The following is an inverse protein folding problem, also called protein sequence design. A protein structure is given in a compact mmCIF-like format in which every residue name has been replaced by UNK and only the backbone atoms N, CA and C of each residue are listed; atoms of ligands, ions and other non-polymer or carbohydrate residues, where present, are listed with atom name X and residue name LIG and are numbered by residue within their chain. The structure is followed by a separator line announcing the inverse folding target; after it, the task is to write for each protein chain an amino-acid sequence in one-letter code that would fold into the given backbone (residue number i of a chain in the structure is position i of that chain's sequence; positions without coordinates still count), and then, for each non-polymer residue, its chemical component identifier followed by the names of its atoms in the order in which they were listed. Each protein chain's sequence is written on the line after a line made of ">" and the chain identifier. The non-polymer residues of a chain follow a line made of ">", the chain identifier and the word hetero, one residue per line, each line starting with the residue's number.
data_IF_010765404482
#
_entry.id   IF_010765404482
#
_cell.length_a   1.000
_cell.length_b   1.000
_cell.length_c   1.000
_cell.angle_alpha   90.00
_cell.angle_beta   90.00
_cell.angle_gamma   90.00
#
_symmetry.space_group_name_H-M   'P 1'
#
loop_
_entity.id
_entity.type
_entity.pdbx_description
1 polymer ?
#
# COMPACT_ATOMS: atom_id res chain seq x y z
N UNK A 1 8.20 -9.32 -13.08
CA UNK A 1 7.65 -9.32 -11.21
C UNK A 1 9.02 -9.46 -10.41
N UNK A 2 9.49 -7.98 -10.14
CA UNK A 2 10.16 -8.15 -9.00
C UNK A 2 9.74 -8.14 -7.94
N UNK A 3 9.86 -8.71 -7.00
CA UNK A 3 9.26 -9.64 -5.52
C UNK A 3 10.04 -8.34 -4.49
N UNK A 4 9.68 -8.87 -3.65
CA UNK A 4 10.21 -8.34 -2.38
C UNK A 4 11.86 -8.02 -2.05
N UNK A 5 12.51 -6.84 -3.01
CA UNK A 5 13.82 -7.03 -3.33
C UNK A 5 14.21 -6.06 -2.69
N UNK A 6 13.43 -4.91 -1.91
CA UNK A 6 13.78 -3.78 -1.34
C UNK A 6 14.03 -2.29 -2.72
N UNK A 7 13.46 -2.94 -3.92
CA UNK A 7 13.23 -1.59 -4.50
C UNK A 7 12.00 -1.22 -5.16
N UNK A 8 11.83 -0.08 -5.21
CA UNK A 8 10.37 0.17 -5.46
C UNK A 8 10.55 1.40 -6.65
N UNK A 9 9.66 0.95 -7.44
CA UNK A 9 9.61 2.58 -8.51
C UNK A 9 8.62 3.59 -8.08
N UNK A 10 10.08 4.56 -7.00
CA UNK A 10 9.12 5.82 -7.03
C UNK A 10 8.51 7.02 -7.68
N UNK A 11 8.86 6.73 -9.24
CA UNK A 11 8.56 7.54 -10.54
C UNK A 11 6.93 6.96 -10.78
N UNK A 12 6.90 6.23 -10.31
CA UNK A 12 5.14 5.01 -10.57
C UNK A 12 3.95 6.46 -9.77
N UNK A 13 3.02 7.04 -10.11
CA UNK A 13 1.89 7.35 -9.65
C UNK A 13 0.90 6.33 -8.85
N UNK A 14 1.35 5.26 -8.82
CA UNK A 14 0.75 3.65 -8.15
C UNK A 14 1.05 3.85 -6.53
N UNK A 15 2.50 4.54 -6.56
CA UNK A 15 3.51 5.18 -5.66
C UNK A 15 3.39 6.04 -4.94
N UNK A 16 2.10 6.87 -5.23
CA UNK A 16 2.50 8.50 -4.71
C UNK A 16 2.41 8.07 -3.20
N UNK A 17 3.14 8.97 -2.16
CA UNK A 17 3.42 9.24 -0.43
C UNK A 17 4.44 8.22 -0.34
N UNK A 18 4.50 6.97 -1.50
CA UNK A 18 5.89 5.81 -0.61
C UNK A 18 6.91 6.05 0.06
N UNK A 19 7.49 7.53 -0.70
CA UNK A 19 8.77 7.94 -0.56
C UNK A 19 9.15 8.01 0.78
N UNK A 20 8.29 8.66 1.33
CA UNK A 20 8.98 9.00 2.87
C UNK A 20 9.17 7.85 3.66
N UNK A 21 8.03 6.73 3.58
CA UNK A 21 8.56 5.57 4.07
C UNK A 21 9.98 4.61 3.36
N UNK A 22 10.09 5.02 2.36
CA UNK A 22 11.47 4.08 1.59
C UNK A 22 12.57 4.62 2.40
N UNK A 23 12.30 6.10 2.48
CA UNK A 23 13.05 7.24 2.92
C UNK A 23 13.95 6.52 4.54
N UNK A 24 12.89 6.38 5.36
CA UNK A 24 12.69 5.73 6.14
C UNK A 24 13.62 4.36 6.81
N UNK A 25 12.68 3.67 5.87
CA UNK A 25 13.50 2.58 6.40
C UNK A 25 15.04 1.99 5.42
N UNK A 26 15.26 2.91 4.42
CA UNK A 26 16.90 3.10 3.65
C UNK A 26 18.06 3.66 4.68
N UNK A 27 17.10 4.89 5.44
CA UNK A 27 18.02 5.16 6.87
C UNK A 27 18.50 4.37 7.91
N UNK A 28 17.08 3.57 8.44
CA UNK A 28 17.19 2.36 9.11
C UNK A 28 18.24 1.75 9.02
N UNK A 29 17.59 0.90 7.47
CA UNK A 29 19.18 -0.01 7.09
C UNK A 29 20.36 0.34 7.41
N UNK A 30 20.76 1.49 6.47
CA UNK A 30 22.03 2.33 6.67
C UNK A 30 22.29 2.70 8.28
N UNK A 31 21.95 3.01 8.97
CA UNK A 31 22.22 3.28 10.18
C UNK A 31 22.63 1.78 10.99
N UNK A 32 22.24 0.75 10.46
CA UNK A 32 22.46 -0.94 11.36
C UNK A 32 23.02 -1.53 10.64
N UNK A 33 23.36 -1.49 9.52
CA UNK A 33 23.80 -2.66 8.62
C UNK A 33 25.23 -2.93 8.89
N UNK A 34 26.44 -2.23 9.45
CA UNK A 34 27.64 -2.22 10.07
C UNK A 34 27.36 -3.26 11.25
N UNK A 35 26.62 -3.21 11.89
CA UNK A 35 26.56 -4.94 13.07
C UNK A 35 26.15 -6.36 12.20
N UNK A 36 25.81 -7.27 13.43
CA UNK A 36 25.20 -8.64 13.33
C UNK A 36 24.58 -8.71 12.20
N UNK A 37 23.22 -7.55 11.94
CA UNK A 37 22.04 -7.28 11.05
C UNK A 37 22.94 -7.67 9.42
N UNK A 38 23.55 -7.36 9.23
CA UNK A 38 24.40 -7.75 7.90
C UNK A 38 24.90 -9.02 7.55
N UNK A 39 25.30 -9.64 8.67
CA UNK A 39 25.93 -11.32 8.86
C UNK A 39 24.83 -12.26 8.30
N UNK A 40 23.66 -11.82 8.27
CA UNK A 40 22.40 -12.96 8.59
C UNK A 40 21.21 -12.50 7.60
N UNK A 41 20.79 -11.17 7.18
CA UNK A 41 20.02 -10.60 6.32
C UNK A 41 20.81 -9.50 5.18
N UNK A 42 19.94 -9.40 4.07
CA UNK A 42 20.04 -8.51 3.45
C UNK A 42 19.34 -7.50 3.25
N UNK A 43 19.12 -6.33 2.80
CA UNK A 43 18.28 -4.61 2.50
C UNK A 43 16.48 -5.54 2.39
N UNK A 44 16.61 -6.55 1.66
CA UNK A 44 15.44 -7.00 1.02
C UNK A 44 14.68 -7.94 2.34
N UNK A 45 15.23 -8.74 2.92
CA UNK A 45 15.15 -9.20 3.91
C UNK A 45 14.78 -8.45 5.45
N UNK A 46 15.71 -7.45 5.32
CA UNK A 46 15.07 -6.14 6.74
C UNK A 46 13.74 -5.68 6.44
N UNK A 47 13.64 -4.83 5.23
CA UNK A 47 12.04 -4.23 4.85
C UNK A 47 11.05 -5.51 4.82
N UNK A 48 11.13 -6.74 4.51
CA UNK A 48 10.29 -8.07 4.60
C UNK A 48 9.72 -7.88 6.20
N UNK A 49 11.29 -7.82 6.56
CA UNK A 49 10.62 -8.18 8.54
C UNK A 49 10.21 -7.12 9.23
N UNK A 50 10.49 -5.76 8.97
CA UNK A 50 9.61 -4.26 9.25
C UNK A 50 8.19 -4.16 8.94
N UNK A 51 8.09 -4.96 7.65
CA UNK A 51 6.51 -5.15 7.65
C UNK A 51 5.90 -6.17 8.45
N UNK A 52 6.64 -6.90 8.64
CA UNK A 52 6.28 -8.14 9.63
C UNK A 52 6.09 -8.00 11.35
N UNK A 53 7.03 -7.07 11.54
CA UNK A 53 7.26 -6.40 12.45
C UNK A 53 5.66 -5.20 12.81
N UNK A 54 5.69 -4.11 12.00
CA UNK A 54 4.69 -3.62 12.22
C UNK A 54 3.14 -3.90 11.90
N UNK A 55 3.34 -5.23 11.05
CA UNK A 55 1.71 -5.59 11.21
C UNK A 55 1.76 -6.57 12.69
N UNK A 56 2.85 -7.01 13.22
CA UNK A 56 2.81 -7.20 14.84
C UNK A 56 2.26 -6.13 15.77
N UNK A 57 2.46 -4.99 15.22
CA UNK A 57 2.40 -4.16 16.15
C UNK A 57 1.08 -3.38 16.82
N UNK A 58 0.24 -3.52 15.17
CA UNK A 58 -0.99 -3.04 15.37
C UNK A 58 -2.17 -4.44 15.30
N UNK A 59 -1.78 -5.25 16.14
CA UNK A 59 -2.27 -6.14 16.12
C UNK A 59 -2.62 -6.33 17.68
N UNK A 60 -3.56 -6.59 18.16
CA UNK A 60 -4.60 -5.93 19.61
C UNK A 60 -3.41 -7.58 20.35
N UNK A 61 -3.23 -7.33 21.61
CA UNK A 61 -2.96 -8.64 22.49
C UNK A 61 -3.74 -9.59 22.66
N UNK A 62 -5.09 -9.48 22.76
CA UNK A 62 -5.96 -10.26 22.82
C UNK A 62 -6.67 -11.35 21.79
N UNK A 63 -6.21 -11.00 20.38
CA UNK A 63 -6.03 -11.85 19.07
C UNK A 63 -4.75 -12.71 19.02
N UNK A 64 -5.05 -14.03 19.02
CA UNK A 64 -4.39 -15.16 18.39
C UNK A 64 -3.89 -14.97 17.35
N UNK A 65 -3.12 -15.02 16.53
CA UNK A 65 -3.02 -14.59 15.42
C UNK A 65 -2.11 -15.67 14.46
N UNK A 66 -1.94 -16.05 13.54
CA UNK A 66 -0.63 -17.22 12.83
C UNK A 66 0.48 -16.94 13.35
N UNK A 67 1.60 -17.23 13.35
CA UNK A 67 2.67 -17.24 13.23
C UNK A 67 3.38 -16.87 12.19
N UNK A 68 3.38 -15.55 11.72
CA UNK A 68 4.16 -15.38 9.82
C UNK A 68 5.94 -15.50 10.66
N UNK A 69 6.11 -16.52 9.46
CA UNK A 69 7.72 -16.98 9.62
C UNK A 69 8.95 -15.69 8.91
N UNK A 70 9.24 -15.53 9.97
CA UNK A 70 10.94 -14.39 9.64
C UNK A 70 11.47 -15.45 8.50
N UNK A 71 11.62 -15.27 7.03
CA UNK A 71 12.75 -16.01 5.98
C UNK A 71 13.94 -14.98 6.11
N UNK A 72 14.78 -15.33 5.55
CA UNK A 72 16.00 -15.03 4.65
C UNK A 72 16.47 -15.45 3.44
N UNK A 73 17.07 -14.68 2.95
CA UNK A 73 17.37 -15.15 1.57
C UNK A 73 16.95 -14.37 -0.08
N UNK A 74 16.19 -13.42 0.73
CA UNK A 74 15.61 -12.42 -0.92
C UNK A 74 16.86 -12.15 -1.49
N UNK A 75 17.00 -11.50 -2.73
CA UNK A 75 17.88 -10.89 -3.45
C UNK A 75 17.56 -9.04 -3.26
N UNK A 76 18.58 -8.72 -2.84
CA UNK A 76 18.31 -7.04 -2.95
C UNK A 76 18.97 -6.34 -4.36
N UNK A 77 18.17 -5.96 -4.75
CA UNK A 77 17.81 -4.94 -5.65
C UNK A 77 18.86 -3.72 -5.80
N UNK A 78 19.67 -3.42 -6.33
CA UNK A 78 19.94 -1.65 -5.75
C UNK A 78 19.82 -0.80 -6.83
N UNK A 79 19.54 -0.75 -7.93
CA UNK A 79 18.79 0.12 -9.00
C UNK A 79 18.40 -0.45 -10.59
N UNK A 80 17.49 0.44 -11.40
CA UNK A 80 17.18 -0.03 -12.32
C UNK A 80 15.83 -0.42 -12.67
N UNK A 81 15.29 -0.66 -11.45
CA UNK A 81 13.76 -1.02 -11.38
C UNK A 81 12.95 0.37 -12.13
N UNK A 82 12.95 0.04 -13.60
CA UNK A 82 11.95 1.04 -14.31
C UNK A 82 10.58 0.25 -14.89
N UNK A 83 10.05 -1.79 -14.72
CA UNK A 83 8.97 -1.63 -14.82
C UNK A 83 8.12 -1.60 -13.78
N UNK A 84 7.19 -0.87 -13.97
CA UNK A 84 5.86 -0.74 -13.38
C UNK A 84 4.88 -2.09 -12.86
N UNK A 85 4.86 -2.98 -11.96
CA UNK A 85 4.60 -3.80 -11.79
C UNK A 85 3.45 -3.93 -10.26
N UNK A 86 2.29 -3.80 -11.00
CA UNK A 86 1.65 -3.72 -11.98
C UNK A 86 1.78 -2.71 -12.98
N UNK A 87 1.81 -2.77 -13.90
CA UNK A 87 1.59 -1.30 -14.86
C UNK A 87 0.18 -1.07 -14.51
N UNK A 88 0.08 0.65 -14.07
CA UNK A 88 -1.45 1.09 -14.30
C UNK A 88 -2.53 0.64 -14.09
N UNK A 89 -2.29 -0.33 -13.05
CA UNK A 89 -3.66 -1.49 -13.07
C UNK A 89 -4.93 -1.19 -13.11
N UNK A 90 -5.39 0.10 -12.90
CA UNK A 90 -6.67 0.52 -12.25
C UNK A 90 -7.23 -0.48 -11.02
N UNK A 91 -6.60 -0.70 -10.51
CA UNK A 91 -7.07 -1.79 -9.26
C UNK A 91 -8.19 -1.21 -8.47
N UNK A 92 -7.81 0.33 -8.27
CA UNK A 92 -9.06 1.35 -7.27
C UNK A 92 -10.19 1.10 -8.18
N UNK A 93 -10.21 1.37 -9.49
CA UNK A 93 -11.40 1.38 -10.61
C UNK A 93 -11.66 0.22 -11.23
N UNK A 94 -11.06 -1.18 -11.46
CA UNK A 94 -10.97 -2.29 -11.52
C UNK A 94 -12.73 -3.24 -11.03
N UNK A 95 -13.01 -4.22 -12.34
CA UNK A 95 -14.01 -4.81 -11.53
C UNK A 95 -13.55 -6.16 -10.84
N UNK A 96 -14.50 -6.82 -10.09
CA UNK A 96 -14.11 -8.16 -9.24
C UNK A 96 -13.24 -9.51 -10.42
N UNK A 97 -13.71 -9.03 -11.26
CA UNK A 97 -12.86 -10.60 -12.03
C UNK A 97 -11.94 -9.85 -12.74
N UNK A 98 -11.34 -8.55 -13.16
CA UNK A 98 -10.05 -8.26 -13.59
C UNK A 98 -9.23 -8.17 -12.24
N UNK A 99 -9.58 -7.72 -11.46
CA UNK A 99 -8.56 -7.77 -9.94
C UNK A 99 -8.06 -9.58 -9.66
N UNK A 100 -9.49 -10.24 -9.73
CA UNK A 100 -9.12 -11.61 -8.80
C UNK A 100 -7.64 -12.20 -10.28
N UNK A 101 -8.42 -12.10 -11.59
CA UNK A 101 -7.64 -12.61 -12.85
C UNK A 101 -6.17 -12.35 -12.42
N UNK A 102 -5.38 -10.75 -12.22
CA UNK A 102 -4.80 -10.45 -11.96
C UNK A 102 -3.86 -11.14 -10.91
N UNK A 103 -4.67 -11.64 -9.40
CA UNK A 103 -3.70 -11.70 -8.49
C UNK A 103 -3.80 -13.38 -8.78
N UNK A 104 -4.57 -14.08 -9.55
CA UNK A 104 -4.49 -15.54 -9.78
C UNK A 104 -3.16 -15.77 -10.93
N UNK A 105 -3.01 -14.64 -12.13
CA UNK A 105 -1.88 -15.15 -13.03
C UNK A 105 -0.92 -14.77 -12.73
N UNK A 106 -0.73 -13.06 -11.93
CA UNK A 106 0.48 -13.15 -11.38
C UNK A 106 1.16 -13.66 -9.85
N UNK A 107 0.09 -13.82 -8.89
CA UNK A 107 1.03 -14.43 -7.73
C UNK A 107 -0.16 -15.95 -7.32
N UNK A 108 -0.39 -16.77 -8.25
CA UNK A 108 -0.69 -17.87 -8.55
C UNK A 108 -1.96 -18.22 -6.74
N UNK A 109 -2.71 -16.68 -6.59
CA UNK A 109 -3.76 -16.75 -5.29
C UNK A 109 -4.68 -17.29 -5.88
N UNK A 110 -5.42 -17.82 -4.85
CA UNK A 110 -7.05 -18.23 -5.14
C UNK A 110 -7.62 -16.69 -4.59
N UNK A 111 -9.00 -16.73 -5.37
CA UNK A 111 -9.85 -15.67 -4.91
C UNK A 111 -10.02 -15.37 -3.39
N UNK A 112 -10.27 -16.70 -2.98
CA UNK A 112 -10.03 -16.77 -1.37
C UNK A 112 -9.08 -15.83 -0.19
N UNK A 113 -7.53 -16.12 -1.09
CA UNK A 113 -6.58 -15.58 -0.51
C UNK A 113 -6.51 -14.02 -0.81
N UNK A 114 -6.89 -13.97 -2.10
CA UNK A 114 -6.99 -11.99 -2.42
C UNK A 114 -7.87 -12.04 -1.45
N UNK A 115 -9.48 -12.34 -0.95
CA UNK A 115 -10.40 -11.27 -0.15
C UNK A 115 -9.51 -11.63 1.22
N UNK A 116 -8.86 -12.49 1.80
CA UNK A 116 -7.92 -12.10 2.94
C UNK A 116 -7.06 -11.16 2.45
N UNK A 117 -5.96 -10.88 1.88
CA UNK A 117 -5.11 -9.64 1.78
C UNK A 117 -6.04 -8.51 1.97
N UNK A 118 -6.86 -8.30 1.28
CA UNK A 118 -7.62 -7.22 1.17
C UNK A 118 -8.19 -6.65 2.81
N UNK A 119 -8.14 -7.82 3.58
CA UNK A 119 -8.28 -7.41 4.69
C UNK A 119 -7.15 -6.79 5.46
N UNK A 120 -6.07 -6.53 4.98
CA UNK A 120 -4.94 -5.53 5.59
C UNK A 120 -5.70 -3.74 4.68
N UNK A 121 -6.51 -3.53 4.20
CA UNK A 121 -7.54 -2.70 4.25
C UNK A 121 -8.36 -2.38 5.74
N UNK A 122 -8.00 -2.70 6.50
CA UNK A 122 -8.24 -2.45 8.15
C UNK A 122 -7.51 -1.63 8.77
N UNK A 123 -6.00 -1.74 8.37
CA UNK A 123 -5.37 -0.23 8.59
C UNK A 123 -4.74 0.50 8.14
N UNK A 124 -4.95 1.74 8.29
CA UNK A 124 -4.87 3.36 7.79
C UNK A 124 -6.59 3.17 6.65
N UNK A 125 -6.01 4.29 5.83
CA UNK A 125 -6.97 5.24 5.02
C UNK A 125 -6.71 5.69 3.61
N UNK A 126 -7.30 6.61 2.78
CA UNK A 126 -6.76 7.19 2.02
C UNK A 126 -6.13 8.80 1.62
N UNK A 127 -5.44 9.07 1.36
CA UNK A 127 -4.98 10.17 0.90
C UNK A 127 -5.51 11.04 -0.57
N UNK A 128 -5.46 11.95 -0.11
CA UNK A 128 -6.25 12.73 -1.74
C UNK A 128 -5.25 13.22 -2.58
N UNK A 129 -4.04 13.46 -2.18
CA UNK A 129 -2.50 13.63 -3.09
C UNK A 129 -2.25 12.33 -3.81
N UNK A 130 -2.18 11.54 -2.96
CA UNK A 130 -2.04 10.28 -3.33
C UNK A 130 -2.89 9.32 -4.15
N UNK A 131 -4.25 9.25 -3.88
CA UNK A 131 -5.27 8.38 -4.57
C UNK A 131 -6.51 9.14 -4.91
N UNK A 132 -6.83 10.05 -5.13
CA UNK A 132 -7.94 11.14 -5.35
C UNK A 132 -8.97 11.00 -4.51
N UNK A 133 -8.72 10.41 -3.19
CA UNK A 133 -9.80 9.58 -2.57
C UNK A 133 -9.62 10.11 -0.86
N UNK A 134 -10.06 10.34 0.50
CA UNK A 134 -9.97 10.85 1.40
C UNK A 134 -10.82 9.70 2.40
N UNK A 135 -10.28 8.98 3.73
CA UNK A 135 -11.01 8.75 4.49
C UNK A 135 -10.08 7.44 4.79
N UNK A 136 -10.57 6.94 6.31
CA UNK A 136 -10.18 5.54 6.90
C UNK A 136 -10.86 4.28 6.47
N UNK A 137 -10.10 3.44 6.35
CA UNK A 137 -10.74 2.14 5.65
C UNK A 137 -11.65 1.58 6.96
N UNK A 138 -11.58 2.00 8.18
CA UNK A 138 -12.55 1.39 8.90
C UNK A 138 -11.94 2.68 10.19
N UNK A 139 -13.24 2.53 11.45
CA UNK A 139 -13.39 3.35 12.66
C UNK A 139 -11.79 3.29 13.62
N UNK A 140 -11.11 1.92 13.21
CA UNK A 140 -10.04 1.43 13.89
C UNK A 140 -8.68 1.48 12.80
N UNK A 141 -8.57 2.26 12.39
CA UNK A 141 -7.09 2.02 11.38
C UNK A 141 -5.92 2.17 12.16
N UNK A 142 -5.78 1.63 13.18
CA UNK A 142 -4.49 1.33 13.81
C UNK A 142 -4.39 -0.27 14.23
N UNK A 143 -5.74 -0.83 14.05
CA UNK A 143 -5.75 -2.10 14.70
C UNK A 143 -5.94 -2.80 13.82
N UNK A 144 -5.72 -4.10 13.52
CA UNK A 144 -5.26 -5.10 12.80
C UNK A 144 -6.76 -6.08 13.25
N UNK A 145 -7.57 -5.87 12.47
CA UNK A 145 -8.90 -6.91 12.86
C UNK A 145 -9.72 -7.33 11.95
N UNK A 146 -11.10 -7.57 11.54
CA UNK A 146 -12.36 -7.52 11.17
C UNK A 146 -12.86 -6.64 10.19
N UNK A 147 -12.80 -5.36 11.03
CA UNK A 147 -13.62 -4.51 10.85
C UNK A 147 -14.22 -3.65 9.27
N UNK A 148 -12.40 -4.24 8.66
CA UNK A 148 -13.19 -3.86 7.01
C UNK A 148 -14.12 -4.66 6.52
N UNK A 149 -14.29 -5.84 6.53
CA UNK A 149 -15.33 -6.36 6.00
C UNK A 149 -16.79 -6.14 6.71
N UNK A 150 -16.60 -5.89 8.27
CA UNK A 150 -18.14 -5.65 8.73
C UNK A 150 -18.40 -4.41 8.06
N UNK A 151 -17.57 -3.21 7.77
CA UNK A 151 -17.95 -1.83 7.36
C UNK A 151 -18.23 -2.06 5.66
N UNK A 152 -17.97 -3.23 5.10
CA UNK A 152 -17.58 -3.30 3.78
C UNK A 152 -19.87 -4.20 3.66
N UNK A 153 -20.12 -4.56 4.65
CA UNK A 153 -21.23 -5.26 4.88
C UNK A 153 -22.48 -4.40 4.77
N UNK A 154 -22.27 -3.39 6.10
CA UNK A 154 -22.70 -2.04 7.23
C UNK A 154 -22.22 -1.40 7.12
N UNK A 155 -21.91 -0.38 6.22
CA UNK A 155 -20.97 1.02 6.55
C UNK A 155 -21.75 1.98 7.42
N UNK A 156 -21.02 2.49 8.11
CA UNK A 156 -21.11 3.41 9.04
C UNK A 156 -22.21 4.63 8.62
N UNK A 157 -22.49 5.64 9.33
CA UNK A 157 -23.19 6.31 8.87
C UNK A 157 -22.58 7.47 7.79
N UNK A 158 -21.32 7.97 8.39
CA UNK A 158 -20.70 8.38 7.78
C UNK A 158 -19.14 8.20 7.39
N UNK A 159 -19.73 6.43 6.77
CA UNK A 159 -18.62 5.78 5.96
C UNK A 159 -17.23 6.20 6.21
N UNK A 160 -16.99 6.08 7.63
CA UNK A 160 -15.56 6.61 7.74
C UNK A 160 -14.77 7.49 7.13
N UNK A 161 -15.98 8.90 6.42
CA UNK A 161 -14.87 10.10 5.75
C UNK A 161 -14.94 9.57 4.60
N UNK A 162 -14.99 8.62 3.84
CA UNK A 162 -14.57 8.06 2.69
C UNK A 162 -15.64 8.81 1.74
N UNK A 163 -14.62 9.52 0.90
CA UNK A 163 -15.21 10.37 -0.29
C UNK A 163 -13.92 9.93 -1.24
N UNK A 164 -14.66 10.12 -2.60
CA UNK A 164 -13.69 10.57 -4.01
C UNK A 164 -13.56 11.87 -3.86
N UNK A 165 -13.12 12.96 -3.60
CA UNK A 165 -12.52 14.17 -3.80
C UNK A 165 -12.23 14.38 -5.03
N UNK A 166 -13.47 14.69 -5.81
CA UNK A 166 -13.93 15.20 -7.01
C UNK A 166 -13.48 16.72 -7.20
N UNK A 167 -12.44 17.10 -7.68
CA UNK A 167 -11.49 18.29 -7.83
C UNK A 167 -12.68 19.64 -7.39
N UNK A 168 -12.87 20.36 -6.27
CA UNK A 168 -13.64 21.57 -6.28
C UNK A 168 -12.60 22.46 -6.62
N UNK A 169 -13.53 23.03 -7.86
CA UNK A 169 -12.27 24.33 -8.73
C UNK A 169 -12.64 25.09 -7.98
N UNK A 170 -12.07 25.54 -7.34
CA UNK A 170 -11.62 27.00 -6.55
C UNK A 170 -11.52 28.38 -7.62
N UNK A 171 -12.13 28.94 -7.78
CA UNK A 171 -11.73 29.86 -8.85
C UNK A 171 -10.98 30.92 -8.13
N UNK A 172 -9.66 30.91 -8.49
CA UNK A 172 -8.84 32.13 -8.95
C UNK A 172 -8.48 32.51 -9.88
N UNK A 173 -9.00 34.07 -10.07
CA UNK A 173 -9.22 34.79 -11.61
C UNK A 173 -8.01 34.81 -12.30
N UNK A 174 -7.68 34.18 -12.67
CA UNK A 174 -6.56 34.63 -14.10
C UNK A 174 -6.53 33.66 -15.06
N UNK A 175 -6.52 34.38 -16.08
CA UNK A 175 -7.12 33.97 -17.39
C UNK A 175 -6.02 33.05 -18.26
N UNK A 176 -4.80 33.10 -17.75
CA UNK A 176 -3.93 32.16 -17.88
C UNK A 176 -3.54 30.62 -17.38
N UNK A 177 -4.09 30.80 -16.35
CA UNK A 177 -4.50 29.62 -15.42
C UNK A 177 -5.50 28.53 -16.23
N UNK A 178 -6.36 28.80 -17.28
CA UNK A 178 -7.44 28.50 -18.05
C UNK A 178 -6.69 27.33 -18.90
N UNK A 179 -5.49 27.69 -19.17
CA UNK A 179 -5.04 26.29 -20.61
C UNK A 179 -4.10 25.22 -19.90
N UNK A 180 -3.78 25.23 -18.55
CA UNK A 180 -3.32 23.77 -17.99
C UNK A 180 -3.81 23.29 -16.90
N UNK A 181 -4.78 23.33 -16.75
CA UNK A 181 -6.03 22.46 -15.75
C UNK A 181 -7.09 21.81 -17.32
N UNK A 182 -6.53 20.39 -17.53
CA UNK A 182 -7.13 19.52 -18.08
C UNK A 182 -7.28 18.74 -16.96
N UNK A 183 -8.34 19.05 -16.35
CA UNK A 183 -8.91 17.86 -15.26
C UNK A 183 -9.11 16.86 -16.04
N UNK A 184 -8.13 15.34 -16.53
CA UNK A 184 -8.36 14.49 -17.22
C UNK A 184 -9.92 13.94 -16.80
N UNK A 185 -10.67 13.98 -18.10
CA UNK A 185 -12.08 13.17 -18.12
C UNK A 185 -11.61 11.77 -18.72
N UNK A 186 -11.43 10.87 -18.05
CA UNK A 186 -11.46 9.41 -18.60
C UNK A 186 -12.07 8.53 -17.80
#
# INVERSE_FOLDING_TARGET
>A
MGGVDALINQDDSEHNGLAETVNELDTLWNDNQSGTLSSFANKADFVAWAYIAAFYYTVSPEHDLPWVPLRTGRNTYTSGRTEDIPPNSGFGSGDHAAVTDYFATNFGMTERQFAILLGAHTLGGADVDNSGYVGDWTASEDRFNTAFYNDMQDPPGDNNGWEQVTCLCYWQETVEDWMHKQCWYG
#
